data_IF_902143228261
#
_entry.id   IF_902143228261
#
_cell.length_a   1.000
_cell.length_b   1.000
_cell.length_c   1.000
_cell.angle_alpha   90.00
_cell.angle_beta   90.00
_cell.angle_gamma   90.00
#
_symmetry.space_group_name_H-M   'P 1'
#
loop_
_entity.id
_entity.type
_entity.pdbx_description
1 polymer ?
#
# COMPACT_ATOMS: atom_id res chain seq x y z
N UNK A 1 57.56 -28.44 -29.00
CA UNK A 1 56.22 -27.50 -29.07
C UNK A 1 54.79 -27.85 -28.78
N UNK A 2 54.97 -28.83 -27.76
CA UNK A 2 53.79 -28.98 -27.17
C UNK A 2 53.65 -28.56 -25.23
N UNK A 3 54.79 -28.03 -25.01
CA UNK A 3 55.03 -27.29 -23.61
C UNK A 3 54.06 -25.40 -23.74
N UNK A 4 54.51 -24.71 -24.85
CA UNK A 4 53.74 -23.45 -24.83
C UNK A 4 51.92 -23.07 -25.14
N UNK A 5 51.45 -24.82 -25.87
CA UNK A 5 49.90 -24.25 -25.79
C UNK A 5 49.88 -24.70 -24.73
N UNK A 6 49.91 -25.72 -23.66
CA UNK A 6 49.19 -25.74 -22.33
C UNK A 6 49.53 -24.79 -21.68
N UNK A 7 50.25 -23.91 -21.50
CA UNK A 7 50.22 -22.30 -20.94
C UNK A 7 49.50 -21.35 -20.90
N UNK A 8 49.70 -21.51 -22.21
CA UNK A 8 48.13 -20.21 -23.16
C UNK A 8 46.78 -20.80 -22.42
N UNK A 9 46.51 -21.95 -22.61
CA UNK A 9 45.29 -22.76 -22.32
C UNK A 9 44.99 -22.49 -20.97
N UNK A 10 45.67 -22.62 -19.81
CA UNK A 10 45.78 -22.18 -18.24
C UNK A 10 45.79 -20.66 -18.38
N UNK A 11 46.10 -20.18 -18.65
CA UNK A 11 46.05 -18.12 -18.59
C UNK A 11 44.53 -18.17 -18.88
N UNK A 12 43.93 -18.50 -20.21
CA UNK A 12 43.04 -18.03 -20.43
C UNK A 12 41.79 -18.47 -19.46
N UNK A 13 41.95 -19.56 -18.74
CA UNK A 13 41.04 -20.44 -17.87
C UNK A 13 40.52 -19.32 -16.67
N UNK A 14 41.65 -18.51 -16.03
CA UNK A 14 41.81 -18.48 -14.97
C UNK A 14 41.18 -16.73 -15.33
N UNK A 15 41.32 -16.22 -16.42
CA UNK A 15 41.12 -14.89 -16.48
C UNK A 15 39.58 -14.89 -16.88
N UNK A 16 39.06 -15.87 -17.75
CA UNK A 16 37.70 -16.02 -17.76
C UNK A 16 36.68 -16.48 -16.44
N UNK A 17 36.95 -17.00 -15.16
CA UNK A 17 36.66 -17.58 -14.17
C UNK A 17 36.96 -16.13 -12.92
N UNK A 18 37.77 -14.88 -13.49
CA UNK A 18 37.30 -14.15 -12.46
C UNK A 18 36.53 -13.30 -13.08
N UNK A 19 36.54 -12.61 -14.00
CA UNK A 19 35.34 -12.32 -14.89
C UNK A 19 33.69 -12.52 -14.35
N UNK A 20 33.83 -13.59 -14.25
CA UNK A 20 32.41 -14.14 -13.62
C UNK A 20 31.99 -13.88 -12.36
N UNK A 21 33.45 -14.06 -11.24
CA UNK A 21 32.84 -13.73 -10.10
C UNK A 21 32.86 -12.78 -9.59
N UNK A 22 33.25 -11.17 -10.67
CA UNK A 22 32.95 -10.25 -10.06
C UNK A 22 31.69 -9.61 -10.86
N UNK A 23 30.62 -10.49 -11.17
CA UNK A 23 29.55 -9.78 -12.10
C UNK A 23 28.52 -10.57 -11.00
N UNK A 24 28.77 -11.03 -9.98
CA UNK A 24 27.63 -11.77 -8.85
C UNK A 24 27.61 -10.99 -7.85
N UNK A 25 28.74 -9.67 -7.94
CA UNK A 25 28.75 -9.54 -6.52
C UNK A 25 28.04 -7.75 -6.50
N UNK A 26 27.06 -7.69 -7.41
CA UNK A 26 26.38 -6.21 -7.64
C UNK A 26 24.76 -6.13 -7.59
N UNK A 27 24.29 -7.34 -7.15
CA UNK A 27 22.91 -7.02 -6.80
C UNK A 27 22.94 -6.43 -5.27
N UNK A 28 23.43 -5.15 -5.50
CA UNK A 28 23.16 -4.16 -4.43
C UNK A 28 21.84 -4.21 -4.17
N UNK A 29 21.45 -4.94 -2.62
CA UNK A 29 20.31 -4.84 -2.13
C UNK A 29 19.96 -3.37 -1.78
N UNK A 30 18.81 -2.65 -3.18
CA UNK A 30 18.40 -1.32 -2.53
C UNK A 30 18.33 -1.05 -1.29
N UNK A 31 18.62 -0.87 -0.61
CA UNK A 31 18.22 -0.84 0.95
C UNK A 31 17.17 0.36 0.70
N UNK A 32 15.98 -0.16 0.64
CA UNK A 32 14.79 1.07 0.45
C UNK A 32 14.84 2.04 1.41
N UNK A 33 15.32 3.25 1.93
CA UNK A 33 15.37 4.10 2.97
C UNK A 33 14.10 3.67 3.73
N UNK A 34 14.23 3.79 5.19
CA UNK A 34 13.19 3.09 6.25
C UNK A 34 12.69 4.87 6.27
N UNK A 35 11.22 4.71 5.80
CA UNK A 35 9.93 5.31 5.33
C UNK A 35 9.01 5.08 6.95
N UNK A 36 9.00 6.56 7.64
CA UNK A 36 7.51 6.26 8.54
C UNK A 36 6.48 7.04 7.92
N UNK A 37 5.55 6.38 7.48
CA UNK A 37 4.30 6.47 6.50
C UNK A 37 3.15 6.09 7.57
N UNK A 38 2.33 7.75 7.75
CA UNK A 38 1.09 7.65 7.60
C UNK A 38 -0.14 7.31 6.64
N UNK A 39 -1.32 6.59 6.77
CA UNK A 39 -2.40 6.22 5.74
C UNK A 39 -3.78 6.59 6.77
N UNK A 40 -4.49 6.88 5.75
CA UNK A 40 -5.94 7.56 6.45
C UNK A 40 -6.76 6.81 5.17
N UNK A 41 -8.38 6.84 5.65
CA UNK A 41 -9.24 6.59 4.46
C UNK A 41 -9.58 7.78 4.93
N UNK A 42 -9.70 8.80 3.96
CA UNK A 42 -10.12 10.16 4.29
C UNK A 42 -11.63 10.74 3.55
N UNK A 43 -11.94 11.67 4.37
CA UNK A 43 -12.89 12.55 3.80
C UNK A 43 -12.71 13.34 3.21
N UNK A 44 -13.33 13.45 1.68
CA UNK A 44 -12.74 14.77 1.39
C UNK A 44 -14.26 15.71 0.62
N UNK A 45 -14.43 16.58 1.03
CA UNK A 45 -15.79 17.43 1.59
C UNK A 45 -16.13 17.81 -0.26
N UNK A 46 -17.19 17.98 -0.60
CA UNK A 46 -17.33 18.05 -2.05
C UNK A 46 -17.20 17.63 -3.34
N UNK A 47 -16.62 16.35 -2.60
CA UNK A 47 -15.85 15.51 -3.53
C UNK A 47 -14.71 15.81 -4.58
N UNK A 48 -14.37 17.19 -4.74
CA UNK A 48 -14.09 17.80 -5.96
C UNK A 48 -12.84 18.77 -5.55
N UNK A 49 -11.79 19.08 -5.70
CA UNK A 49 -10.62 19.98 -5.36
C UNK A 49 -10.89 21.36 -5.42
N UNK A 50 -11.08 22.52 -4.87
CA UNK A 50 -9.68 22.60 -3.54
C UNK A 50 -10.52 22.04 -2.53
N UNK A 51 -11.16 20.93 -1.60
CA UNK A 51 -12.15 20.50 -1.07
C UNK A 51 -11.04 20.03 0.32
N UNK A 52 -11.19 20.68 1.44
CA UNK A 52 -9.98 19.92 2.58
C UNK A 52 -10.09 18.61 2.78
N UNK A 53 -9.12 18.11 2.95
CA UNK A 53 -8.99 16.61 3.36
C UNK A 53 -8.51 16.27 4.69
N UNK A 54 -9.96 15.69 5.23
CA UNK A 54 -10.22 15.48 6.85
C UNK A 54 -9.67 13.93 6.52
N UNK A 55 -9.32 13.79 8.11
CA UNK A 55 -9.76 11.80 8.84
C UNK A 55 -11.14 11.52 8.75
N UNK A 56 -11.58 10.08 8.79
CA UNK A 56 -12.62 9.86 9.52
C UNK A 56 -13.38 9.73 7.78
N UNK A 57 -13.14 9.30 7.12
CA UNK A 57 -13.76 8.96 5.79
C UNK A 57 -14.00 7.13 5.60
N UNK A 58 -14.76 7.55 4.44
CA UNK A 58 -15.30 5.80 4.41
C UNK A 58 -14.94 5.25 2.81
N UNK A 59 -14.06 4.08 2.79
CA UNK A 59 -14.17 3.63 1.52
C UNK A 59 -14.88 1.76 1.53
N UNK A 60 -15.03 1.64 0.30
CA UNK A 60 -15.77 0.35 0.19
C UNK A 60 -15.20 -0.85 -0.79
N UNK A 61 -15.72 -1.74 -1.04
CA UNK A 61 -15.30 -2.46 -1.82
C UNK A 61 -16.74 -3.82 -1.90
N UNK A 62 -16.15 -4.62 -2.99
CA UNK A 62 -17.54 -5.60 -3.12
C UNK A 62 -16.66 -7.01 -3.49
N UNK A 63 -17.45 -7.58 -3.04
CA UNK A 63 -17.24 -9.17 -3.68
C UNK A 63 -18.31 -9.46 -4.57
N UNK A 64 -17.70 -10.58 -5.75
CA UNK A 64 -18.48 -11.38 -6.70
C UNK A 64 -19.75 -11.91 -6.61
N UNK A 65 -20.02 -12.12 -5.47
CA UNK A 65 -21.85 -12.35 -4.89
C UNK A 65 -22.81 -11.00 -4.74
N UNK A 66 -21.90 -9.97 -5.09
CA UNK A 66 -22.91 -8.80 -5.15
C UNK A 66 -22.45 -7.92 -3.70
N UNK A 67 -22.20 -8.66 -2.47
CA UNK A 67 -21.80 -8.37 -0.68
C UNK A 67 -20.95 -7.29 -1.10
N UNK A 68 -21.01 -6.30 0.01
CA UNK A 68 -19.86 -5.39 0.40
C UNK A 68 -19.49 -4.76 1.64
N UNK A 69 -18.50 -4.79 1.77
CA UNK A 69 -17.54 -4.26 2.96
C UNK A 69 -17.13 -2.72 2.71
N UNK A 70 -17.96 -2.16 4.16
CA UNK A 70 -16.96 -0.60 4.16
C UNK A 70 -16.21 -0.15 5.48
N UNK A 71 -15.09 0.11 5.22
CA UNK A 71 -14.10 0.88 6.35
C UNK A 71 -13.61 2.01 6.40
N UNK A 72 -13.64 2.44 7.76
CA UNK A 72 -12.90 3.38 8.23
C UNK A 72 -11.60 3.09 8.73
N UNK A 73 -10.78 4.14 8.76
CA UNK A 73 -9.74 3.73 9.80
C UNK A 73 -8.59 5.20 8.89
N UNK A 74 -7.78 4.83 10.14
CA UNK A 74 -6.02 5.11 9.98
C UNK A 74 -5.19 4.48 10.57
N UNK A 75 -4.10 4.87 10.10
CA UNK A 75 -2.51 4.33 10.90
C UNK A 75 -1.04 4.85 10.34
N UNK A 76 0.09 3.92 11.45
CA UNK A 76 1.18 4.64 10.90
C UNK A 76 1.59 2.81 10.59
N UNK A 77 3.00 3.15 9.24
CA UNK A 77 4.14 1.68 9.37
C UNK A 77 5.44 2.34 9.33
N UNK A 78 5.88 1.45 9.71
CA UNK A 78 7.70 1.75 9.13
C UNK A 78 7.73 0.68 7.65
N UNK A 79 7.91 1.09 6.85
CA UNK A 79 8.37 0.71 5.36
C UNK A 79 10.22 1.03 5.06
N UNK A 80 10.72 -0.21 4.79
CA UNK A 80 10.15 -1.55 4.38
C UNK A 80 9.50 -2.23 5.44
N UNK A 81 8.47 -3.31 5.13
CA UNK A 81 9.03 -4.28 6.08
C UNK A 81 10.18 -5.27 5.77
N UNK A 82 10.42 -5.64 7.47
CA UNK A 82 11.23 -6.89 7.57
C UNK A 82 11.91 -7.59 6.55
N UNK A 83 12.91 -8.04 7.02
CA UNK A 83 13.81 -9.15 5.59
C UNK A 83 13.13 -10.28 5.44
N UNK A 84 12.10 -10.51 5.92
CA UNK A 84 11.35 -11.86 5.45
C UNK A 84 9.73 -11.87 5.25
N UNK A 85 9.44 -10.45 4.83
CA UNK A 85 8.35 -9.81 4.09
C UNK A 85 7.39 -9.27 4.99
N UNK A 86 7.60 -8.98 6.42
CA UNK A 86 6.83 -8.00 7.21
C UNK A 86 7.65 -7.07 8.31
N UNK A 87 6.38 -6.32 8.83
CA UNK A 87 6.98 -5.36 9.84
C UNK A 87 5.41 -5.03 11.02
N UNK A 88 6.18 -5.31 12.35
CA UNK A 88 5.29 -4.84 13.09
C UNK A 88 5.57 -3.98 13.59
N UNK A 89 6.17 -3.19 12.75
CA UNK A 89 6.23 -1.79 13.16
C UNK A 89 4.86 -0.35 12.57
N UNK A 90 3.79 -1.20 13.29
CA UNK A 90 2.49 -0.19 13.03
C UNK A 90 1.23 0.05 13.87
N UNK A 91 0.69 0.74 13.54
CA UNK A 91 -0.58 1.20 14.65
C UNK A 91 -1.31 1.18 13.74
N UNK A 92 -2.99 1.31 14.05
CA UNK A 92 -3.90 1.85 13.36
C UNK A 92 -5.28 0.50 13.18
N UNK A 93 -6.20 1.38 12.90
CA UNK A 93 -7.35 0.35 12.88
C UNK A 93 -8.43 1.02 12.36
N UNK A 94 -9.68 0.98 12.42
CA UNK A 94 -10.69 1.33 12.10
C UNK A 94 -12.43 0.81 12.64
N UNK A 95 -13.37 1.48 12.25
CA UNK A 95 -14.67 0.58 12.02
C UNK A 95 -14.79 -0.48 10.44
N UNK A 96 -15.31 -1.78 10.84
CA UNK A 96 -16.10 -2.20 9.53
C UNK A 96 -17.50 -2.54 9.70
N UNK A 97 -18.05 -2.35 8.34
CA UNK A 97 -19.73 -2.84 8.18
C UNK A 97 -19.78 -3.36 7.12
N UNK A 98 -20.26 -4.87 7.07
CA UNK A 98 -20.42 -5.41 5.69
C UNK A 98 -22.14 -5.28 5.59
N UNK A 99 -22.48 -5.87 4.10
CA UNK A 99 -23.95 -5.74 3.49
C UNK A 99 -23.55 -6.80 2.56
N UNK A 100 -25.40 -6.98 2.63
CA UNK A 100 -25.78 -7.99 1.46
C UNK A 100 -26.12 -7.61 0.34
N UNK A 101 -25.91 -8.65 -0.55
CA UNK A 101 -26.29 -7.89 -2.34
C UNK A 101 -27.31 -6.49 -2.44
N UNK A 102 -28.58 -7.10 -1.55
CA UNK A 102 -29.67 -6.00 -1.56
C UNK A 102 -29.50 -4.72 -0.57
N UNK A 103 -28.71 -4.56 -0.10
CA UNK A 103 -27.61 -3.59 0.95
C UNK A 103 -27.76 -3.54 2.29
N UNK A 104 -28.20 -4.43 2.39
CA UNK A 104 -28.73 -4.46 4.23
C UNK A 104 -27.61 -4.89 5.07
N UNK A 105 -27.31 -4.09 6.17
CA UNK A 105 -26.23 -4.47 6.95
C UNK A 105 -26.62 -5.68 7.76
N UNK A 106 -25.17 -6.41 7.09
CA UNK A 106 -24.97 -8.13 7.87
C UNK A 106 -24.60 -8.29 8.96
N UNK A 107 -23.80 -7.08 9.60
CA UNK A 107 -22.39 -7.21 10.94
C UNK A 107 -21.78 -5.87 10.46
N UNK A 108 -21.23 -5.67 11.78
CA UNK A 108 -20.41 -4.42 12.11
C UNK A 108 -19.26 -4.64 13.09
N UNK A 109 -18.50 -4.01 13.40
CA UNK A 109 -17.32 -3.82 14.34
C UNK A 109 -16.41 -2.84 14.49
N UNK A 110 -15.11 -3.18 15.17
CA UNK A 110 -13.34 -2.92 14.76
C UNK A 110 -12.45 -3.46 14.19
N UNK A 111 -11.49 -3.11 13.84
CA UNK A 111 -10.26 -3.80 13.47
C UNK A 111 -9.22 -3.21 13.85
N UNK A 112 -7.91 -3.59 13.91
CA UNK A 112 -6.84 -3.28 14.02
C UNK A 112 -5.99 -4.12 13.28
N UNK A 113 -4.84 -3.07 12.85
CA UNK A 113 -3.85 -3.57 12.00
C UNK A 113 -2.36 -4.09 12.67
N UNK A 114 -2.31 -5.44 12.38
CA UNK A 114 -1.07 -6.07 13.41
C UNK A 114 -0.32 -6.27 12.44
N UNK A 115 0.82 -6.28 11.24
CA UNK A 115 1.50 -6.06 10.09
C UNK A 115 1.35 -5.53 8.82
N UNK A 116 2.76 -4.52 8.66
CA UNK A 116 3.14 -4.12 6.96
C UNK A 116 3.19 -5.47 6.43
N UNK A 117 2.86 -6.18 5.41
CA UNK A 117 3.28 -6.86 4.22
C UNK A 117 3.78 -6.03 3.59
N UNK A 118 3.52 -5.43 2.66
CA UNK A 118 4.28 -4.19 1.76
C UNK A 118 3.49 -3.22 1.48
N UNK A 119 4.79 -2.06 1.12
CA UNK A 119 4.68 -0.91 0.84
C UNK A 119 4.67 -0.57 -0.69
N UNK A 120 4.71 -0.18 -1.68
CA UNK A 120 5.22 0.27 -2.50
C UNK A 120 4.52 2.17 -3.03
N UNK A 121 5.40 2.56 -2.25
CA UNK A 121 6.33 4.27 -2.88
C UNK A 121 5.91 4.25 -4.53
N UNK A 122 5.50 5.17 -5.00
CA UNK A 122 5.08 5.70 -6.64
C UNK A 122 5.57 6.40 -6.45
N UNK A 123 5.48 7.80 -5.59
CA UNK A 123 5.89 8.98 -5.87
C UNK A 123 5.25 10.03 -5.15
N UNK A 124 5.83 11.51 -4.45
CA UNK A 124 5.05 12.51 -4.04
C UNK A 124 3.83 13.21 -4.90
N UNK A 125 3.06 13.06 -4.21
CA UNK A 125 1.30 14.16 -5.11
C UNK A 125 1.94 15.37 -5.27
N UNK A 126 1.62 15.46 -6.87
CA UNK A 126 1.43 17.10 -7.38
C UNK A 126 0.99 18.19 -6.67
N UNK A 127 1.27 19.37 -6.30
CA UNK A 127 0.52 20.05 -5.90
C UNK A 127 -0.40 20.72 -6.09
N UNK A 128 -0.61 20.64 -7.15
CA UNK A 128 -1.58 20.85 -8.44
C UNK A 128 -2.63 19.62 -8.66
N UNK A 129 -3.92 20.09 -8.51
CA UNK A 129 -4.40 21.11 -8.06
C UNK A 129 -4.27 21.18 -6.25
N UNK A 130 -4.22 22.43 -5.78
CA UNK A 130 -4.38 22.75 -4.33
C UNK A 130 -5.01 21.92 -3.75
N UNK A 131 -4.87 20.73 -2.41
CA UNK A 131 -5.69 20.96 -1.51
C UNK A 131 -5.49 21.24 0.08
N UNK A 132 -6.31 21.81 0.92
CA UNK A 132 -6.21 21.81 2.01
C UNK A 132 -6.16 20.46 2.90
N UNK A 133 -5.07 20.03 3.70
CA UNK A 133 -5.02 19.28 4.04
C UNK A 133 -4.97 19.37 5.58
N UNK A 134 -5.59 18.88 6.66
CA UNK A 134 -5.94 19.07 8.02
C UNK A 134 -5.59 17.69 8.24
N UNK A 135 -4.77 16.75 7.88
CA UNK A 135 -4.42 15.80 8.28
C UNK A 135 -2.35 15.60 8.76
N UNK A 136 -2.00 16.01 7.88
CA UNK A 136 -0.34 16.09 8.05
C UNK A 136 0.08 17.38 7.37
N UNK A 137 1.37 17.62 6.54
CA UNK A 137 1.98 18.58 5.88
C UNK A 137 1.99 18.04 4.33
N UNK A 138 0.91 18.78 3.64
CA UNK A 138 0.66 18.95 2.22
C UNK A 138 2.14 18.41 1.27
N UNK A 139 3.07 18.62 1.83
CA UNK A 139 3.90 18.10 0.97
C UNK A 139 4.56 17.18 1.47
N UNK A 140 4.52 16.64 1.78
CA UNK A 140 4.27 15.27 2.15
C UNK A 140 3.66 13.91 2.12
N UNK A 141 2.36 14.34 1.16
CA UNK A 141 1.41 13.80 0.58
C UNK A 141 2.14 12.42 -0.67
N UNK A 142 1.46 11.58 -0.92
CA UNK A 142 2.45 10.34 -1.27
C UNK A 142 1.29 9.34 -2.12
N UNK A 143 1.52 8.94 -3.25
CA UNK A 143 1.15 7.90 -3.64
C UNK A 143 1.49 6.46 -3.90
N UNK A 144 0.78 5.70 -3.53
CA UNK A 144 1.12 4.30 -3.43
C UNK A 144 0.56 3.21 -2.95
N UNK A 145 1.00 1.92 -2.59
CA UNK A 145 -0.19 1.34 -2.42
C UNK A 145 0.58 0.45 -1.15
N UNK A 146 -0.51 -0.05 -0.06
CA UNK A 146 0.36 -0.60 1.26
C UNK A 146 -0.90 -1.99 1.05
N UNK A 147 0.09 -2.91 1.67
CA UNK A 147 -0.39 -4.25 2.14
C UNK A 147 -0.90 -4.20 3.47
N UNK A 148 -1.75 -4.96 4.34
CA UNK A 148 -1.48 -4.58 5.45
C UNK A 148 -2.43 -6.17 6.16
N UNK A 149 -1.75 -6.66 7.23
CA UNK A 149 -2.76 -7.63 8.11
C UNK A 149 -3.86 -7.03 8.61
N UNK A 150 -4.67 -7.33 9.00
CA UNK A 150 -5.44 -6.93 9.83
C UNK A 150 -6.50 -7.90 11.04
N UNK A 151 -6.83 -7.52 12.33
CA UNK A 151 -7.57 -8.66 13.20
C UNK A 151 -8.97 -8.11 13.28
N UNK A 152 -10.10 -8.17 13.02
CA UNK A 152 -11.23 -8.44 13.16
C UNK A 152 -11.73 -8.48 15.18
N UNK A 153 -12.48 -7.65 15.68
CA UNK A 153 -13.05 -7.68 16.95
C UNK A 153 -13.70 -9.08 17.00
N UNK A 154 -14.46 -9.38 16.02
CA UNK A 154 -15.01 -10.76 15.96
C UNK A 154 -14.70 -12.11 15.99
N UNK A 155 -12.85 -11.43 15.69
CA UNK A 155 -11.76 -13.05 15.73
C UNK A 155 -11.57 -13.52 14.71
N UNK A 156 -12.08 -12.55 13.70
CA UNK A 156 -11.34 -13.02 11.88
C UNK A 156 -10.51 -12.40 11.80
N UNK A 157 -9.87 -12.93 10.72
CA UNK A 157 -8.59 -12.20 10.12
C UNK A 157 -8.61 -11.64 9.09
N UNK A 158 -7.56 -10.90 8.62
CA UNK A 158 -8.02 -10.14 6.72
C UNK A 158 -6.72 -9.71 6.62
N UNK A 159 -6.54 -8.99 5.45
CA UNK A 159 -5.90 -8.35 4.59
C UNK A 159 -6.42 -6.98 3.85
N UNK A 160 -5.75 -5.82 4.56
CA UNK A 160 -6.05 -4.80 3.93
C UNK A 160 -5.55 -3.78 2.91
N UNK A 161 -5.68 -4.25 1.68
CA UNK A 161 -5.08 -3.09 0.66
C UNK A 161 -5.69 -1.77 0.64
N UNK A 162 -5.02 -0.66 1.05
CA UNK A 162 -4.92 0.61 0.89
C UNK A 162 -4.11 1.31 -0.45
N UNK A 163 -4.66 1.69 -1.72
CA UNK A 163 -4.11 2.36 -3.00
C UNK A 163 -4.70 3.95 -2.53
N UNK A 164 -3.83 4.52 -2.86
CA UNK A 164 -3.73 6.51 -3.19
C UNK A 164 -3.62 6.58 -4.47
N UNK A 165 -4.22 6.69 -5.15
CA UNK A 165 -4.32 7.35 -6.88
C UNK A 165 -4.12 8.83 -6.26
N UNK A 166 -3.86 9.76 -6.03
CA UNK A 166 -3.67 11.27 -6.22
C UNK A 166 -3.32 12.00 -6.98
N UNK A 167 -2.94 13.35 -7.31
CA UNK A 167 -2.79 13.83 -8.36
C UNK A 167 -1.15 13.52 -8.77
N UNK A 168 -0.86 13.13 -9.79
CA UNK A 168 0.23 13.03 -10.61
C UNK A 168 0.65 11.56 -10.28
N UNK A 169 -0.14 10.41 -9.44
CA UNK A 169 -0.16 9.08 -9.53
C UNK A 169 0.26 8.38 -10.97
N UNK A 170 1.31 7.32 -11.14
CA UNK A 170 1.48 7.10 -11.94
C UNK A 170 0.45 5.68 -12.52
N UNK A 171 -0.18 5.44 -13.70
CA UNK A 171 -1.25 4.24 -14.00
C UNK A 171 -1.10 3.05 -13.46
N UNK A 172 -2.25 2.42 -13.06
CA UNK A 172 -2.16 0.99 -12.14
C UNK A 172 -2.42 1.16 -10.69
N UNK A 173 -2.57 2.06 -10.18
CA UNK A 173 -2.94 2.36 -8.82
C UNK A 173 -3.88 2.49 -9.06
N UNK A 174 -4.86 1.98 -7.81
CA UNK A 174 -6.30 2.12 -7.64
C UNK A 174 -6.06 3.43 -6.37
N UNK A 175 -7.30 3.77 -6.66
CA UNK A 175 -8.08 4.65 -5.21
C UNK A 175 -8.80 4.09 -4.25
N UNK A 176 -8.64 3.75 -3.11
CA UNK A 176 -9.40 3.34 -2.43
C UNK A 176 -9.06 2.31 -1.48
N UNK A 177 -9.88 1.25 -1.01
CA UNK A 177 -9.55 -0.21 -0.21
C UNK A 177 -9.80 -1.42 -1.37
N UNK A 178 -8.89 -2.22 -0.91
CA UNK A 178 -9.49 -3.82 -0.71
C UNK A 178 -9.40 -4.71 0.69
N UNK A 179 -9.70 -5.45 0.77
CA UNK A 179 -9.87 -6.24 1.75
C UNK A 179 -10.18 -7.97 1.54
N UNK A 180 -9.96 -8.61 2.64
CA UNK A 180 -10.69 -9.63 2.92
C UNK A 180 -11.03 -9.99 4.37
N UNK A 181 -12.03 -10.55 4.62
CA UNK A 181 -12.73 -10.73 6.07
C UNK A 181 -13.15 -12.70 6.38
N UNK A 182 -12.07 -13.38 7.18
CA UNK A 182 -12.17 -14.75 7.00
C UNK A 182 -11.73 -14.96 5.70
N UNK A 183 -13.27 -16.06 5.07
CA UNK A 183 -12.59 -16.62 3.82
C UNK A 183 -13.43 -15.88 2.79
N UNK A 184 -14.17 -14.16 3.03
CA UNK A 184 -14.21 -13.84 1.99
C UNK A 184 -13.30 -12.77 1.54
N UNK A 185 -13.53 -12.53 0.12
CA UNK A 185 -12.77 -11.59 -0.73
C UNK A 185 -13.68 -10.33 -1.47
N UNK A 186 -13.07 -8.98 -0.41
CA UNK A 186 -13.96 -8.08 -1.30
C UNK A 186 -12.63 -7.24 -2.33
N UNK A 187 -12.56 -7.55 -3.43
CA UNK A 187 -11.51 -6.92 -4.65
C UNK A 187 -11.84 -6.13 -5.43
N UNK A 188 -13.56 -5.54 -5.50
CA UNK A 188 -13.82 -4.96 -6.38
C UNK A 188 -13.82 -3.57 -5.93
N UNK A 189 -12.89 -3.13 -5.66
CA UNK A 189 -13.04 -1.53 -5.10
C UNK A 189 -14.35 -0.38 -5.47
N UNK A 190 -14.65 0.59 -5.00
CA UNK A 190 -15.85 1.43 -5.78
C UNK A 190 -15.33 2.44 -5.90
N UNK A 191 -15.57 2.70 -7.24
CA UNK A 191 -14.69 4.42 -7.39
C UNK A 191 -15.21 5.11 -6.66
N UNK A 192 -14.30 6.34 -6.05
CA UNK A 192 -14.87 7.49 -6.25
C UNK A 192 -16.19 8.33 -6.97
N UNK A 193 -17.43 8.98 -6.01
CA UNK A 193 -18.44 9.26 -6.92
C UNK A 193 -17.82 10.81 -6.78
N UNK A 194 -18.15 11.76 -7.43
CA UNK A 194 -18.18 12.97 -7.57
C UNK A 194 -19.71 13.52 -7.05
N UNK A 195 -18.91 14.14 -6.02
CA UNK A 195 -20.01 14.85 -4.75
C UNK A 195 -20.79 13.70 -3.90
N UNK A 196 -20.03 12.87 -3.82
CA UNK A 196 -19.88 11.51 -2.41
C UNK A 196 -18.81 11.45 -2.23
N UNK A 197 -18.58 11.94 -0.56
CA UNK A 197 -17.53 11.80 0.07
C UNK A 197 -17.44 10.54 0.26
N UNK A 198 -16.25 9.46 -0.29
CA UNK A 198 -16.19 8.22 -0.03
C UNK A 198 -15.25 7.62 -1.28
N UNK A 199 -14.94 6.24 -0.32
CA UNK A 199 -13.54 5.47 -1.52
C UNK A 199 -12.29 6.80 -1.77
N UNK A 200 -12.25 7.20 -0.68
CA UNK A 200 -10.71 8.37 -0.70
C UNK A 200 -9.69 8.02 0.21
N UNK A 201 -8.38 7.53 -0.11
CA UNK A 201 -7.40 7.27 1.02
C UNK A 201 -5.95 8.54 0.80
N UNK A 202 -5.19 8.35 1.81
CA UNK A 202 -4.16 9.43 1.55
C UNK A 202 -3.02 8.33 2.05
N UNK A 203 -1.92 8.39 2.00
CA UNK A 203 -0.41 8.48 2.39
C UNK A 203 0.11 9.53 2.48
N UNK A 204 0.92 10.14 4.02
CA UNK A 204 2.06 10.41 4.23
C UNK A 204 3.20 10.20 4.85
N UNK A 205 4.51 11.01 4.14
CA UNK A 205 6.06 10.06 4.47
C UNK A 205 6.06 11.23 5.18
N UNK A 206 6.37 10.55 6.78
CA UNK A 206 6.75 11.47 7.70
C UNK A 206 8.15 11.91 8.16
N UNK A 207 8.86 10.47 7.44
CA UNK A 207 10.10 11.02 7.71
C UNK A 207 10.88 9.78 6.67
#
# INVERSE_FOLDING_TARGET
>A
MRSRIQRLLALSAVVTLGAVLLVVGLAAAASGQTRHVRWDIISLVGGAPPGPINPGGMASAKAPDGTMITLTGSGTFVAPGGNNGGSHAVTGGGTWQTFDAAGASTGSGTYEVTELVSFEFANFQSPTPAFVDNIADVNKRANGTAVLRIQFADGSQGVLTVGCHGPGAPPGIFEGIATTKGFKTYYDVQPPAAGVDANRTIFHILR
#
